data_IF_218495275906
#
_entry.id   IF_218495275906
#
_cell.length_a   1.000
_cell.length_b   1.000
_cell.length_c   1.000
_cell.angle_alpha   90.00
_cell.angle_beta   90.00
_cell.angle_gamma   90.00
#
_symmetry.space_group_name_H-M   'P 1'
#
loop_
_entity.id
_entity.type
_entity.pdbx_description
1 polymer ?
#
# COMPACT_ATOMS: atom_id res chain seq x y z
N UNK A 1 19.78 25.33 27.74
CA UNK A 1 19.17 23.74 28.38
C UNK A 1 19.79 23.01 28.47
N UNK A 2 20.22 22.02 29.10
CA UNK A 2 21.45 21.26 28.82
C UNK A 2 20.58 20.03 28.27
N UNK A 3 20.72 19.87 27.34
CA UNK A 3 20.31 18.35 26.82
C UNK A 3 20.69 17.11 27.85
N UNK A 4 19.65 16.32 28.13
CA UNK A 4 20.10 15.22 28.98
C UNK A 4 20.39 14.26 27.75
N UNK A 5 21.52 13.47 27.90
CA UNK A 5 21.58 12.31 27.09
C UNK A 5 20.01 11.67 26.92
N UNK A 6 20.02 10.61 25.40
CA UNK A 6 18.79 9.96 25.44
C UNK A 6 18.69 9.22 26.09
N UNK A 7 17.66 8.17 26.25
CA UNK A 7 17.23 7.02 27.28
C UNK A 7 17.68 6.02 26.17
N UNK A 8 18.16 5.19 26.14
CA UNK A 8 18.35 3.69 25.14
C UNK A 8 17.85 2.49 25.88
N UNK A 9 16.82 1.57 25.30
CA UNK A 9 16.56 0.17 25.43
C UNK A 9 16.73 -1.06 24.88
N UNK A 10 17.47 -1.85 24.61
CA UNK A 10 17.89 -3.24 23.77
C UNK A 10 17.30 -4.20 23.98
N UNK A 11 16.50 -5.02 23.32
CA UNK A 11 16.04 -6.06 23.35
C UNK A 11 16.55 -6.75 22.30
N UNK A 12 16.80 -8.28 22.78
CA UNK A 12 17.30 -9.03 21.56
C UNK A 12 15.78 -10.70 21.75
N UNK A 13 16.05 -11.40 19.93
CA UNK A 13 14.96 -12.01 20.35
C UNK A 13 15.59 -13.58 20.30
N UNK A 14 16.32 -13.84 20.47
CA UNK A 14 17.28 -14.88 20.54
C UNK A 14 17.47 -15.70 19.04
N UNK A 15 17.67 -16.97 19.34
CA UNK A 15 18.23 -17.74 17.74
C UNK A 15 16.63 -18.25 16.90
N UNK A 16 15.18 -17.26 17.60
CA UNK A 16 14.57 -17.64 17.20
C UNK A 16 13.54 -17.04 15.81
N UNK A 17 13.98 -18.20 14.42
CA UNK A 17 13.57 -17.43 13.46
C UNK A 17 11.89 -16.53 13.42
N UNK A 18 11.80 -16.00 12.35
CA UNK A 18 10.40 -15.26 12.11
C UNK A 18 10.32 -14.42 10.78
N UNK A 19 9.30 -14.61 10.33
CA UNK A 19 9.23 -13.76 8.98
C UNK A 19 8.28 -12.56 8.91
N UNK A 20 8.15 -11.97 9.74
CA UNK A 20 7.45 -10.77 9.41
C UNK A 20 7.89 -9.56 10.67
N UNK A 21 7.86 -8.31 10.43
CA UNK A 21 8.12 -7.19 11.27
C UNK A 21 6.63 -6.33 11.40
N UNK A 22 6.55 -6.20 12.08
CA UNK A 22 5.22 -4.94 12.89
C UNK A 22 5.60 -3.34 13.84
N UNK A 23 5.73 -2.88 13.07
CA UNK A 23 6.50 -2.10 13.87
C UNK A 23 5.23 -0.66 14.39
N UNK A 24 4.59 -0.68 15.57
CA UNK A 24 3.51 -0.40 15.64
C UNK A 24 3.72 0.89 16.98
N UNK A 25 4.81 1.32 16.81
CA UNK A 25 5.32 2.65 17.79
C UNK A 25 5.86 3.80 16.42
N UNK A 26 5.12 4.87 17.07
CA UNK A 26 5.54 5.87 15.95
C UNK A 26 6.94 6.60 16.08
N UNK A 27 7.50 7.45 15.31
CA UNK A 27 8.91 7.87 15.75
C UNK A 27 9.82 7.42 13.56
N UNK A 28 10.88 7.00 13.95
CA UNK A 28 11.75 6.81 13.04
C UNK A 28 12.17 5.81 13.21
N UNK A 29 12.44 4.76 12.08
CA UNK A 29 12.68 3.27 12.44
C UNK A 29 13.78 3.08 11.30
N UNK A 30 14.74 2.40 11.62
CA UNK A 30 15.71 1.70 10.61
C UNK A 30 15.72 0.09 10.73
N UNK A 31 15.41 -0.52 9.60
CA UNK A 31 15.28 -1.80 9.69
C UNK A 31 16.72 -1.91 8.75
N UNK A 32 17.85 -2.73 9.57
CA UNK A 32 19.05 -3.02 9.29
C UNK A 32 19.54 -4.53 8.91
N UNK A 33 20.43 -4.94 8.01
CA UNK A 33 20.69 -6.33 8.29
C UNK A 33 22.28 -6.48 8.24
N UNK A 34 22.58 -7.41 9.00
CA UNK A 34 23.76 -7.81 9.33
C UNK A 34 23.66 -9.92 9.57
N UNK A 35 24.30 -10.32 8.94
CA UNK A 35 24.19 -11.75 9.15
C UNK A 35 25.20 -12.36 10.30
N UNK A 36 25.96 -11.70 10.56
CA UNK A 36 27.16 -11.73 11.80
C UNK A 36 26.46 -11.34 12.98
N UNK A 37 25.10 -11.38 13.52
CA UNK A 37 24.22 -10.90 14.00
C UNK A 37 24.16 -12.07 14.89
N UNK A 38 24.02 -12.98 16.38
CA UNK A 38 23.99 -14.25 16.60
C UNK A 38 22.46 -14.04 17.08
N UNK A 39 21.58 -13.29 17.35
CA UNK A 39 19.88 -13.12 17.33
C UNK A 39 19.52 -13.20 16.24
N UNK A 40 17.88 -13.82 15.76
CA UNK A 40 17.30 -13.43 14.90
C UNK A 40 18.04 -11.73 14.53
N UNK A 41 17.10 -10.93 15.40
CA UNK A 41 17.29 -9.79 15.72
C UNK A 41 17.29 -9.04 17.00
N UNK A 42 18.05 -7.85 17.00
CA UNK A 42 18.14 -6.95 17.79
C UNK A 42 17.36 -5.46 17.72
N UNK A 43 16.70 -5.07 19.04
CA UNK A 43 15.71 -3.93 18.87
C UNK A 43 16.44 -2.92 19.64
N UNK A 44 17.06 -1.66 19.21
CA UNK A 44 17.16 -0.69 19.90
C UNK A 44 16.39 0.48 19.77
N UNK A 45 15.89 0.37 21.02
CA UNK A 45 14.55 1.86 20.92
C UNK A 45 15.36 2.92 21.97
N UNK A 46 15.77 4.38 21.22
CA UNK A 46 16.58 5.44 21.82
C UNK A 46 15.45 6.47 21.83
N UNK A 47 15.09 7.51 22.69
CA UNK A 47 13.87 8.28 23.27
C UNK A 47 14.46 9.35 24.08
N UNK A 48 14.62 10.44 24.04
CA UNK A 48 14.28 11.78 24.86
C UNK A 48 13.37 11.50 26.20
N UNK A 49 12.47 10.89 26.16
CA UNK A 49 11.28 10.16 27.20
C UNK A 49 11.24 8.68 27.31
N UNK A 50 11.88 8.85 28.93
CA UNK A 50 11.83 7.43 29.48
C UNK A 50 10.06 6.43 29.55
N UNK A 51 9.27 7.51 30.11
CA UNK A 51 7.75 7.52 29.97
C UNK A 51 7.64 6.41 28.51
N UNK A 52 7.94 6.93 27.39
CA UNK A 52 7.55 6.32 26.13
C UNK A 52 8.51 4.98 25.94
N UNK A 53 9.97 4.61 26.52
CA UNK A 53 10.26 3.60 26.53
C UNK A 53 9.99 2.49 27.15
N UNK A 54 9.48 3.03 28.59
CA UNK A 54 8.38 1.88 29.57
C UNK A 54 7.32 1.63 28.90
N UNK A 55 6.93 2.13 28.42
CA UNK A 55 5.46 1.68 27.46
C UNK A 55 5.65 0.68 26.40
N UNK A 56 6.38 0.94 25.69
CA UNK A 56 6.88 0.00 24.77
C UNK A 56 6.91 -1.98 25.00
N UNK A 57 6.24 -2.41 24.19
CA UNK A 57 6.35 -4.27 24.84
C UNK A 57 7.18 -4.25 22.79
N UNK A 58 8.32 -5.00 23.14
CA UNK A 58 8.92 -5.96 21.93
C UNK A 58 8.83 -7.48 22.26
N UNK A 59 8.21 -8.13 21.01
CA UNK A 59 7.73 -9.41 21.62
C UNK A 59 7.93 -10.32 20.31
N UNK A 60 8.31 -12.07 20.22
CA UNK A 60 8.09 -12.46 18.99
C UNK A 60 6.66 -13.12 19.75
N UNK A 61 5.72 -12.95 18.40
CA UNK A 61 4.33 -13.72 18.59
C UNK A 61 3.73 -14.64 17.15
N UNK A 62 3.83 -15.72 17.81
CA UNK A 62 3.34 -16.62 16.62
C UNK A 62 1.85 -15.95 15.68
N UNK A 63 1.57 -15.69 15.15
CA UNK A 63 0.66 -15.54 14.06
C UNK A 63 0.21 -16.74 13.17
N UNK A 64 -0.68 -17.66 14.29
CA UNK A 64 -1.09 -18.75 14.00
C UNK A 64 -2.67 -18.55 13.34
N UNK A 65 -3.35 -19.32 12.44
CA UNK A 65 -4.73 -19.58 12.66
C UNK A 65 -4.99 -21.00 13.51
N UNK A 66 -6.05 -20.30 14.01
CA UNK A 66 -7.01 -21.21 14.88
C UNK A 66 -7.92 -22.22 14.10
N UNK A 67 -7.59 -23.50 14.08
CA UNK A 67 -8.60 -24.44 12.37
C UNK A 67 -9.30 -24.87 13.61
N UNK A 68 -10.34 -24.88 13.29
CA UNK A 68 -11.67 -25.77 14.02
C UNK A 68 -11.33 -27.45 13.75
N UNK A 69 -10.58 -28.36 14.45
CA UNK A 69 -10.77 -29.66 14.05
C UNK A 69 -12.39 -30.25 14.37
N UNK A 70 -13.07 -30.99 13.62
CA UNK A 70 -13.89 -31.93 14.14
C UNK A 70 -13.97 -33.06 15.24
N UNK A 71 -14.88 -32.75 16.21
CA UNK A 71 -14.70 -33.24 17.70
C UNK A 71 -14.11 -32.33 18.50
N UNK A 72 -13.99 -30.93 18.43
CA UNK A 72 -13.97 -29.58 19.15
C UNK A 72 -12.58 -30.07 20.02
N UNK A 73 -11.56 -30.33 19.14
CA UNK A 73 -10.00 -29.71 19.23
C UNK A 73 -9.84 -28.61 18.13
N UNK A 74 -9.59 -27.60 19.09
CA UNK A 74 -8.85 -26.04 18.30
C UNK A 74 -7.08 -26.76 18.13
N UNK A 75 -7.02 -27.02 16.83
CA UNK A 75 -5.52 -27.39 16.23
C UNK A 75 -4.90 -25.56 15.81
N UNK A 76 -4.09 -25.37 16.82
CA UNK A 76 -3.27 -24.15 16.15
C UNK A 76 -2.19 -24.57 15.52
N UNK A 77 -2.16 -24.40 14.19
CA UNK A 77 -0.87 -24.12 13.03
C UNK A 77 -0.19 -22.93 13.13
N UNK A 78 0.66 -22.59 13.65
CA UNK A 78 1.42 -21.76 13.66
C UNK A 78 2.38 -21.64 12.23
N UNK A 79 2.05 -20.92 10.72
CA UNK A 79 2.52 -20.93 9.95
C UNK A 79 3.53 -19.79 9.66
N UNK A 80 3.90 -18.95 10.66
CA UNK A 80 4.74 -17.30 10.36
C UNK A 80 4.61 -17.23 12.11
N UNK A 81 5.65 -16.45 12.17
CA UNK A 81 6.05 -15.33 13.61
C UNK A 81 6.52 -14.41 13.41
N UNK A 82 6.54 -13.44 14.00
CA UNK A 82 6.18 -12.17 13.68
C UNK A 82 7.09 -11.25 15.30
N UNK A 83 7.96 -10.77 14.82
CA UNK A 83 8.06 -9.76 15.54
C UNK A 83 7.91 -8.82 16.03
N UNK A 84 7.02 -8.02 16.87
CA UNK A 84 6.24 -7.07 17.35
C UNK A 84 6.65 -6.25 18.32
N UNK A 85 6.63 -4.72 17.47
CA UNK A 85 6.71 -3.57 18.83
C UNK A 85 5.18 -2.80 18.56
N UNK A 86 4.88 -2.89 20.29
CA UNK A 86 3.49 -2.02 20.68
C UNK A 86 3.91 -1.59 21.66
N UNK A 87 2.42 -0.64 22.20
CA UNK A 87 2.16 -0.58 23.49
C UNK A 87 1.83 -1.32 24.80
N UNK A 88 1.90 -1.43 25.23
CA UNK A 88 1.17 -2.43 26.49
C UNK A 88 0.01 -2.13 26.37
N UNK A 89 -0.98 -2.70 26.73
CA UNK A 89 -2.61 -3.54 26.81
C UNK A 89 -2.99 -2.50 28.06
N UNK A 90 -3.28 -1.23 28.24
CA UNK A 90 -3.99 -1.18 29.72
C UNK A 90 -2.95 0.09 30.39
N UNK A 91 -2.35 0.32 29.24
CA UNK A 91 -1.37 1.98 29.11
C UNK A 91 -2.21 3.26 29.48
N UNK A 92 -2.52 3.98 30.34
CA UNK A 92 -2.84 4.99 30.05
C UNK A 92 -1.27 5.88 29.80
N UNK A 93 -1.24 7.00 29.12
CA UNK A 93 0.25 7.69 28.53
C UNK A 93 -0.18 9.18 28.27
N UNK A 94 0.67 9.85 28.57
CA UNK A 94 0.34 11.70 28.05
C UNK A 94 2.07 11.96 28.12
N UNK A 95 2.33 11.63 26.82
CA UNK A 95 4.38 12.01 27.26
C UNK A 95 4.82 12.55 25.62
N UNK A 96 5.58 13.60 25.92
CA UNK A 96 6.19 14.01 24.47
C UNK A 96 7.64 13.33 24.54
N UNK A 97 8.26 12.95 23.75
CA UNK A 97 9.45 13.11 23.48
C UNK A 97 10.40 12.39 21.99
N UNK A 98 11.06 12.18 21.86
CA UNK A 98 11.40 11.48 20.41
C UNK A 98 11.37 10.16 20.87
N UNK A 99 11.17 9.68 19.32
CA UNK A 99 11.72 8.22 19.20
C UNK A 99 12.05 7.70 17.90
N UNK A 100 13.17 6.63 17.97
CA UNK A 100 14.12 6.40 17.72
C UNK A 100 14.11 4.91 17.21
N UNK A 101 13.74 4.04 16.63
CA UNK A 101 13.91 2.84 16.57
C UNK A 101 14.98 1.87 15.85
N UNK A 102 15.70 1.16 16.22
CA UNK A 102 16.86 0.46 15.08
C UNK A 102 16.76 -1.00 15.08
N UNK A 103 16.14 -1.88 14.36
CA UNK A 103 15.84 -3.20 14.32
C UNK A 103 17.22 -3.58 13.20
N UNK A 104 17.92 -4.30 13.70
CA UNK A 104 18.86 -5.18 13.09
C UNK A 104 18.69 -6.49 13.16
N UNK A 105 18.48 -7.33 11.96
CA UNK A 105 18.18 -8.64 11.64
C UNK A 105 19.22 -9.32 11.25
N UNK A 106 19.27 -10.59 11.40
CA UNK A 106 20.25 -11.28 11.07
C UNK A 106 20.20 -12.31 9.29
N UNK A 107 18.90 -12.47 9.56
CA UNK A 107 18.40 -12.96 7.99
C UNK A 107 17.38 -11.84 7.69
N UNK A 108 17.03 -12.01 6.28
CA UNK A 108 15.55 -11.06 5.38
C UNK A 108 14.36 -11.39 5.92
N UNK A 109 13.21 -10.61 5.79
CA UNK A 109 12.16 -10.85 6.20
C UNK A 109 11.05 -10.19 5.40
N UNK A 110 10.06 -11.36 5.20
CA UNK A 110 9.15 -11.15 3.96
C UNK A 110 8.21 -10.23 4.10
N UNK A 111 7.78 -9.49 5.33
CA UNK A 111 6.65 -8.93 5.55
C UNK A 111 7.46 -7.74 6.81
N UNK A 112 6.93 -6.82 6.37
CA UNK A 112 7.54 -5.33 6.82
C UNK A 112 5.80 -4.39 7.23
N UNK A 113 5.10 -4.50 8.17
CA UNK A 113 3.91 -2.93 8.46
C UNK A 113 4.90 -1.93 9.62
N UNK A 114 4.16 -1.11 9.06
CA UNK A 114 4.89 0.32 9.95
C UNK A 114 3.55 1.32 9.83
N UNK A 115 4.04 1.87 11.11
CA UNK A 115 2.57 2.83 11.52
C UNK A 115 4.48 4.20 11.76
N UNK A 116 5.21 3.74 11.97
CA UNK A 116 6.75 5.10 11.33
C UNK A 116 7.26 5.59 10.15
N UNK A 117 8.06 6.71 10.17
CA UNK A 117 9.01 6.99 9.30
C UNK A 117 10.05 6.02 9.37
N UNK A 118 9.95 4.57 7.93
CA UNK A 118 10.74 3.82 8.06
C UNK A 118 11.99 3.88 6.99
N UNK A 119 12.89 3.43 6.88
CA UNK A 119 14.10 2.91 6.14
C UNK A 119 14.42 1.53 6.18
N UNK A 120 13.86 1.21 4.91
CA UNK A 120 14.51 -0.27 5.00
C UNK A 120 15.68 -0.65 4.67
N UNK A 121 16.91 -1.05 4.45
CA UNK A 121 18.06 -1.38 4.60
C UNK A 121 18.34 -2.36 3.31
N UNK A 122 19.72 -2.59 2.88
CA UNK A 122 19.70 -3.61 1.28
C UNK A 122 19.92 -4.64 2.39
N UNK A 123 19.29 -6.00 2.30
CA UNK A 123 19.79 -7.05 3.11
C UNK A 123 18.18 -7.33 3.84
N UNK A 124 17.47 -6.19 4.64
CA UNK A 124 16.48 -6.17 5.15
C UNK A 124 15.07 -7.19 4.81
N UNK A 125 15.24 -6.91 3.36
CA UNK A 125 14.06 -7.83 2.26
C UNK A 125 14.64 -8.64 1.80
N UNK A 126 13.99 -9.80 1.37
CA UNK A 126 14.71 -10.66 0.12
C UNK A 126 14.69 -10.45 -1.50
N UNK A 127 14.87 -9.28 -1.21
CA UNK A 127 14.60 -8.73 -2.86
C UNK A 127 15.66 -9.50 -3.71
N UNK A 128 16.64 -10.28 -3.39
CA UNK A 128 17.37 -11.10 -4.59
C UNK A 128 17.17 -12.46 -4.47
N UNK A 129 15.96 -12.57 -4.23
CA UNK A 129 15.20 -14.12 -4.39
C UNK A 129 13.82 -14.39 -4.32
N UNK A 130 13.51 -15.58 -5.00
CA UNK A 130 11.99 -15.85 -5.36
C UNK A 130 11.24 -16.02 -4.20
N UNK A 131 10.78 -14.91 -3.42
CA UNK A 131 10.16 -14.82 -1.64
C UNK A 131 8.78 -13.99 -2.70
N UNK A 132 8.20 -13.84 -1.77
CA UNK A 132 7.00 -12.99 -1.84
C UNK A 132 7.25 -12.01 -0.97
N UNK A 133 7.04 -10.77 -1.24
CA UNK A 133 7.35 -9.61 -0.67
C UNK A 133 6.11 -8.77 0.20
N UNK A 134 6.05 -8.43 1.21
CA UNK A 134 4.61 -7.29 2.00
C UNK A 134 5.29 -6.56 2.48
N UNK A 135 5.16 -5.28 1.89
CA UNK A 135 5.79 -3.81 2.74
C UNK A 135 3.81 -2.92 3.07
N UNK A 136 3.75 -2.66 4.33
CA UNK A 136 2.69 -2.07 4.39
C UNK A 136 2.78 -0.69 5.41
N UNK A 137 2.84 0.39 4.83
CA UNK A 137 2.37 1.68 5.23
C UNK A 137 1.36 1.95 5.87
N UNK A 138 0.75 2.40 7.42
CA UNK A 138 -0.10 2.78 7.86
C UNK A 138 -0.05 4.57 8.25
N UNK A 139 -1.02 4.86 8.47
CA UNK A 139 -1.10 6.34 9.00
C UNK A 139 -0.25 7.40 7.81
N UNK A 140 0.29 8.02 8.60
CA UNK A 140 0.85 9.69 7.64
C UNK A 140 2.13 9.12 7.63
N UNK A 141 3.34 8.18 7.63
CA UNK A 141 4.39 7.95 7.84
C UNK A 141 5.08 7.55 6.51
N UNK A 142 5.97 7.34 5.84
CA UNK A 142 7.14 7.19 4.76
C UNK A 142 7.70 5.94 5.28
N UNK A 143 8.16 5.03 4.12
CA UNK A 143 9.11 3.99 3.77
C UNK A 143 9.47 4.24 2.56
N UNK A 144 10.79 4.01 3.44
CA UNK A 144 11.83 4.16 1.68
C UNK A 144 12.48 2.36 1.84
N UNK A 145 12.66 2.22 0.94
CA UNK A 145 13.09 0.73 0.06
C UNK A 145 14.36 0.72 -0.94
N UNK A 146 15.20 0.93 -0.50
CA UNK A 146 16.85 0.83 -1.27
C UNK A 146 17.20 -0.29 -1.57
N UNK A 147 17.47 -0.53 -3.11
CA UNK A 147 18.09 -2.27 -2.99
C UNK A 147 19.41 -1.65 -4.54
N UNK A 148 20.30 -2.53 -4.30
CA UNK A 148 20.23 -2.32 -5.91
C UNK A 148 20.11 -3.40 -7.04
N UNK A 149 19.35 -4.14 -7.19
CA UNK A 149 18.38 -4.59 -7.82
C UNK A 149 17.40 -5.62 -7.01
N UNK A 150 16.24 -5.89 -7.97
CA UNK A 150 14.89 -7.07 -6.98
C UNK A 150 14.46 -7.92 -7.78
N UNK A 151 14.67 -8.83 -7.67
CA UNK A 151 13.88 -10.07 -8.36
C UNK A 151 13.35 -11.05 -7.27
N UNK A 152 12.40 -10.83 -7.36
CA UNK A 152 11.44 -12.15 -6.73
C UNK A 152 10.20 -12.25 -7.18
N UNK A 153 9.44 -13.26 -6.35
CA UNK A 153 8.48 -14.12 -6.77
C UNK A 153 7.24 -13.03 -6.82
N UNK A 154 6.59 -12.30 -5.81
CA UNK A 154 5.38 -11.38 -5.29
C UNK A 154 5.88 -10.28 -4.88
N UNK A 155 5.46 -8.95 -4.95
CA UNK A 155 5.75 -7.82 -4.45
C UNK A 155 4.35 -7.00 -4.25
N UNK A 156 4.21 -7.10 -2.60
CA UNK A 156 2.74 -6.05 -2.84
C UNK A 156 3.39 -4.64 -1.70
N UNK A 157 3.46 -3.65 -2.18
CA UNK A 157 3.05 -2.66 -1.27
C UNK A 157 2.08 -1.61 -0.89
N UNK A 158 1.69 -1.82 0.04
CA UNK A 158 0.76 -1.35 0.62
C UNK A 158 0.71 0.10 1.27
N UNK A 159 -0.61 1.05 0.82
CA UNK A 159 -0.54 2.15 1.68
C UNK A 159 -1.48 2.80 2.39
N UNK A 160 -2.19 2.44 3.33
CA UNK A 160 -3.43 2.70 4.55
C UNK A 160 -3.57 4.08 5.27
N UNK A 161 -3.13 4.95 4.61
CA UNK A 161 -3.47 6.81 4.89
C UNK A 161 -3.33 7.63 4.09
N UNK A 162 -1.95 8.36 4.74
CA UNK A 162 -2.10 9.82 4.10
C UNK A 162 -0.04 9.86 3.77
N UNK A 163 0.88 8.66 4.21
CA UNK A 163 2.04 8.34 3.97
C UNK A 163 2.21 7.82 2.42
N UNK A 164 3.66 7.77 2.23
CA UNK A 164 4.20 6.87 1.02
C UNK A 164 5.13 6.08 1.16
N UNK A 165 5.15 5.07 0.28
CA UNK A 165 6.02 4.16 -0.08
C UNK A 165 6.89 4.65 -1.36
N UNK A 166 8.27 4.54 -1.09
CA UNK A 166 8.84 4.67 -1.97
C UNK A 166 10.30 3.37 -2.36
N UNK A 167 10.10 2.64 -3.54
CA UNK A 167 11.08 1.92 -3.77
C UNK A 167 11.52 2.20 -4.40
N UNK A 168 13.23 2.16 -4.27
CA UNK A 168 14.23 2.53 -5.48
C UNK A 168 15.12 1.02 -5.23
N UNK A 169 15.08 1.21 -7.14
CA UNK A 169 16.04 -0.22 -7.87
C UNK A 169 16.89 0.10 -8.45
N UNK A 170 18.03 -0.57 -9.03
CA UNK A 170 18.72 -0.52 -10.55
C UNK A 170 17.87 -1.15 -11.52
N UNK A 171 16.94 -2.47 -11.49
CA UNK A 171 15.90 -3.31 -12.03
C UNK A 171 15.26 -3.40 -10.74
N UNK A 172 13.62 -3.89 -11.14
CA UNK A 172 12.82 -4.71 -10.66
C UNK A 172 12.19 -5.48 -11.49
N UNK A 173 12.29 -6.73 -11.67
CA UNK A 173 12.36 -8.30 -11.98
C UNK A 173 10.80 -8.76 -11.08
N UNK A 174 9.65 -9.38 -11.03
CA UNK A 174 8.34 -9.77 -10.52
C UNK A 174 8.20 -10.64 -11.26
N UNK A 175 8.26 -12.40 -10.85
CA UNK A 175 8.38 -13.43 -11.36
C UNK A 175 6.50 -13.35 -12.24
N UNK A 176 5.41 -13.31 -10.75
CA UNK A 176 3.89 -13.42 -10.79
C UNK A 176 3.65 -12.18 -10.86
N UNK A 177 3.08 -11.29 -9.92
CA UNK A 177 2.55 -10.17 -9.56
C UNK A 177 3.16 -8.77 -8.63
N UNK A 178 3.47 -7.84 -9.26
CA UNK A 178 3.38 -6.66 -8.73
C UNK A 178 2.21 -6.02 -8.40
N UNK A 179 2.00 -5.79 -7.25
CA UNK A 179 0.73 -5.11 -6.49
C UNK A 179 0.60 -3.99 -5.88
N UNK A 180 0.41 -2.73 -5.88
CA UNK A 180 0.37 -1.35 -4.84
C UNK A 180 -0.92 -1.22 -4.97
N UNK A 181 -1.08 -0.83 -3.59
CA UNK A 181 -2.27 -0.78 -3.10
C UNK A 181 -2.21 0.17 -2.07
N UNK A 182 -3.24 1.26 -2.43
CA UNK A 182 -3.75 2.14 -1.90
C UNK A 182 -4.55 2.72 -1.11
N UNK A 183 -5.11 2.74 0.07
CA UNK A 183 -6.68 2.88 0.94
C UNK A 183 -6.20 4.22 1.76
N UNK A 184 -6.43 5.31 1.05
CA UNK A 184 -6.59 6.75 1.98
C UNK A 184 -5.89 7.85 0.55
N UNK A 185 -5.20 8.59 1.11
CA UNK A 185 -4.40 9.95 0.21
C UNK A 185 -2.63 9.85 -0.08
N UNK A 186 -2.49 8.63 0.68
CA UNK A 186 -0.70 8.35 0.06
C UNK A 186 -0.32 7.61 -0.89
N UNK A 187 1.00 7.47 -1.24
CA UNK A 187 1.29 7.03 -2.80
C UNK A 187 2.23 5.84 -2.56
N UNK A 188 2.09 5.18 -3.52
CA UNK A 188 3.17 3.73 -4.04
C UNK A 188 4.21 5.45 -5.11
N UNK A 189 4.85 4.92 -4.95
CA UNK A 189 6.69 5.57 -5.93
C UNK A 189 7.33 4.62 -6.38
N UNK A 190 7.65 3.91 -7.17
CA UNK A 190 8.56 3.06 -7.62
C UNK A 190 9.63 3.59 -9.13
N UNK A 191 10.81 3.54 -8.36
CA UNK A 191 11.88 4.19 -9.91
C UNK A 191 12.75 2.84 -10.03
N UNK A 192 12.94 2.33 -10.89
CA UNK A 192 13.88 1.53 -11.89
C UNK A 192 13.86 1.87 -13.13
N UNK A 193 15.44 1.87 -13.64
CA UNK A 193 15.93 2.02 -14.85
C UNK A 193 14.14 0.87 -15.51
N UNK A 194 14.20 -0.74 -15.50
CA UNK A 194 14.00 -1.78 -15.70
C UNK A 194 12.53 -2.56 -15.01
N UNK A 195 11.47 -2.24 -15.04
CA UNK A 195 10.13 -2.73 -14.53
C UNK A 195 9.68 -3.95 -15.13
N UNK A 196 9.96 -5.36 -14.49
CA UNK A 196 9.29 -6.38 -15.69
C UNK A 196 8.30 -7.22 -14.17
N UNK A 197 7.18 -7.27 -14.70
CA UNK A 197 6.14 -8.15 -14.47
C UNK A 197 5.35 -9.10 -15.34
N UNK A 198 4.60 -10.98 -14.69
CA UNK A 198 3.70 -11.33 -15.18
C UNK A 198 2.77 -10.26 -15.27
N UNK A 199 2.28 -10.01 -14.15
CA UNK A 199 1.00 -9.06 -13.72
C UNK A 199 1.54 -7.52 -13.25
N UNK A 200 1.01 -6.46 -13.42
CA UNK A 200 1.40 -5.63 -12.58
C UNK A 200 0.00 -4.66 -11.88
N UNK A 201 -0.60 -4.83 -10.71
CA UNK A 201 -2.02 -4.72 -9.97
C UNK A 201 -1.56 -3.26 -9.36
N UNK A 202 -2.08 -1.52 -9.70
CA UNK A 202 -2.64 -0.51 -9.23
C UNK A 202 -3.88 -0.53 -8.42
N UNK A 203 -4.28 -0.71 -7.76
CA UNK A 203 -5.61 -0.16 -6.99
C UNK A 203 -5.76 0.71 -6.13
N UNK A 204 -6.41 2.25 -6.32
CA UNK A 204 -6.07 3.60 -5.51
C UNK A 204 -7.68 3.60 -4.78
N UNK A 205 -7.92 3.45 -3.86
CA UNK A 205 -8.97 3.38 -3.36
C UNK A 205 -8.99 4.84 -2.44
N UNK A 206 -9.54 6.07 -3.12
CA UNK A 206 -9.16 7.64 -2.23
C UNK A 206 -8.68 8.22 -3.01
N UNK A 207 -8.04 9.15 -2.39
CA UNK A 207 -7.00 10.57 -3.24
C UNK A 207 -5.84 10.23 -2.97
N UNK A 208 -5.19 9.12 -3.47
CA UNK A 208 -3.60 8.55 -3.33
C UNK A 208 -3.15 8.44 -4.65
N UNK A 209 -2.01 7.89 -4.53
CA UNK A 209 -1.44 7.67 -6.38
C UNK A 209 -0.78 6.82 -6.07
N UNK A 210 -0.25 6.00 -7.65
CA UNK A 210 0.91 5.03 -7.68
C UNK A 210 1.65 5.81 -8.93
N UNK A 211 2.85 5.78 -8.78
CA UNK A 211 3.54 5.97 -9.58
C UNK A 211 4.76 5.49 -9.94
N UNK A 212 4.88 4.67 -11.30
CA UNK A 212 6.28 4.36 -11.40
C UNK A 212 7.36 4.53 -12.97
N UNK A 213 8.35 4.58 -12.23
CA UNK A 213 9.15 5.21 -13.40
C UNK A 213 10.18 3.79 -13.38
N UNK A 214 10.22 3.80 -15.09
CA UNK A 214 11.26 3.11 -15.45
C UNK A 214 10.51 2.52 -16.69
N UNK A 215 10.99 1.38 -17.87
CA UNK A 215 10.68 0.88 -18.63
C UNK A 215 10.12 -0.58 -18.57
N UNK A 216 8.77 -0.28 -18.22
CA UNK A 216 7.50 -0.92 -17.67
C UNK A 216 7.32 -2.00 -18.33
N UNK A 217 7.57 -3.56 -18.55
CA UNK A 217 6.89 -4.75 -19.54
C UNK A 217 6.40 -5.32 -18.63
N UNK A 218 5.50 -5.93 -19.00
CA UNK A 218 4.20 -6.39 -18.67
C UNK A 218 3.36 -7.59 -19.33
N UNK A 219 2.50 -8.91 -19.29
CA UNK A 219 1.65 -9.34 -19.72
C UNK A 219 0.37 -9.02 -19.75
N UNK A 220 0.16 -8.64 -18.39
CA UNK A 220 -0.69 -7.56 -17.98
C UNK A 220 -0.87 -6.45 -17.24
N UNK A 221 -1.39 -5.09 -17.10
CA UNK A 221 -1.46 -4.36 -16.35
C UNK A 221 -2.67 -3.99 -16.20
N UNK A 222 -3.25 -3.96 -14.91
CA UNK A 222 -5.04 -3.88 -14.05
C UNK A 222 -4.10 -2.36 -13.33
N UNK A 223 -5.20 -1.59 -13.56
CA UNK A 223 -5.78 -0.37 -12.87
C UNK A 223 -6.54 -0.02 -12.27
N UNK A 224 -7.15 0.00 -11.02
CA UNK A 224 -8.24 0.25 -10.87
C UNK A 224 -8.04 1.42 -9.83
N UNK A 225 -8.86 2.63 -10.05
CA UNK A 225 -9.04 3.82 -9.41
C UNK A 225 -10.74 3.96 -9.07
N UNK A 226 -10.92 3.72 -7.54
CA UNK A 226 -12.11 4.29 -7.01
C UNK A 226 -11.93 5.25 -6.21
N UNK A 227 -11.97 6.94 -7.41
CA UNK A 227 -12.03 7.79 -6.06
C UNK A 227 -11.55 9.37 -7.33
N UNK A 228 -10.19 9.79 -6.22
CA UNK A 228 -9.77 11.31 -7.16
C UNK A 228 -8.35 11.09 -7.54
N UNK A 229 -7.85 9.95 -6.88
CA UNK A 229 -6.59 9.61 -7.18
C UNK A 229 -5.82 9.35 -8.25
N UNK A 230 -4.74 9.15 -8.95
CA UNK A 230 -3.86 8.70 -10.68
C UNK A 230 -2.99 7.88 -10.15
N UNK A 231 -2.90 6.58 -11.82
CA UNK A 231 -1.90 5.59 -11.81
C UNK A 231 -1.24 6.42 -12.91
N UNK A 232 0.24 6.47 -12.80
CA UNK A 232 0.71 6.87 -13.58
C UNK A 232 2.04 5.74 -14.15
N UNK A 233 2.28 5.48 -15.19
CA UNK A 233 3.87 4.53 -15.32
C UNK A 233 4.23 5.21 -16.72
N UNK A 234 5.92 5.64 -16.19
CA UNK A 234 6.23 6.44 -17.31
C UNK A 234 7.98 6.05 -17.17
N UNK A 235 8.96 6.91 -18.33
CA UNK A 235 8.48 6.88 -19.87
C UNK A 235 8.02 6.13 -20.86
N UNK A 236 8.27 4.98 -20.32
CA UNK A 236 8.44 4.12 -21.95
C UNK A 236 7.69 2.19 -21.74
N UNK A 237 7.02 1.76 -22.06
CA UNK A 237 7.21 0.78 -21.87
C UNK A 237 6.24 -0.39 -22.57
N UNK A 238 6.00 -1.85 -22.28
CA UNK A 238 4.98 -2.79 -23.12
C UNK A 238 4.31 -3.38 -22.36
N UNK A 239 3.00 -3.74 -22.69
CA UNK A 239 2.20 -5.06 -22.59
C UNK A 239 1.36 -5.69 -23.33
N UNK A 240 0.92 -6.85 -22.72
CA UNK A 240 -0.14 -8.00 -23.73
C UNK A 240 -1.39 -7.15 -23.75
N UNK A 241 -1.89 -7.29 -22.19
CA UNK A 241 -2.87 -6.36 -22.07
C UNK A 241 -3.30 -5.55 -21.01
N UNK A 242 -3.83 -4.65 -21.22
CA UNK A 242 -3.95 -3.45 -20.31
C UNK A 242 -5.96 -3.48 -19.38
N UNK A 243 -6.08 -3.18 -18.31
CA UNK A 243 -7.69 -3.01 -17.82
C UNK A 243 -7.40 -2.41 -16.60
N UNK A 244 -8.22 -1.22 -17.43
CA UNK A 244 -8.72 0.66 -16.52
C UNK A 244 -10.18 0.37 -15.92
N UNK A 245 -10.24 0.30 -14.82
CA UNK A 245 -11.73 0.97 -14.52
C UNK A 245 -11.61 2.35 -13.54
N UNK A 246 -12.13 2.73 -13.70
CA UNK A 246 -12.25 4.29 -13.08
C UNK A 246 -13.33 4.56 -12.53
N UNK A 247 -13.89 4.54 -10.96
CA UNK A 247 -15.20 4.76 -10.50
C UNK A 247 -14.43 6.06 -10.00
N UNK A 248 -15.14 7.38 -10.49
CA UNK A 248 -15.46 8.68 -9.70
C UNK A 248 -14.39 9.60 -10.98
N UNK A 249 -13.72 10.63 -9.53
CA UNK A 249 -12.60 11.53 -10.78
C UNK A 249 -11.38 11.19 -10.97
N UNK A 250 -10.64 10.12 -10.57
CA UNK A 250 -9.20 9.81 -10.53
C UNK A 250 -8.77 9.67 -12.20
N UNK A 251 -7.44 9.65 -12.81
CA UNK A 251 -7.17 9.67 -13.74
C UNK A 251 -5.77 8.51 -14.02
N UNK A 252 -5.98 7.67 -14.93
CA UNK A 252 -5.03 6.88 -15.23
C UNK A 252 -3.78 7.52 -16.52
N UNK A 253 -2.79 7.36 -16.23
CA UNK A 253 -1.58 7.78 -16.84
C UNK A 253 -1.12 6.59 -17.28
N UNK A 254 -1.42 5.82 -18.62
CA UNK A 254 -0.57 4.93 -19.01
C UNK A 254 -0.30 4.79 -20.41
N UNK A 255 -0.27 5.81 -21.04
CA UNK A 255 0.20 6.31 -22.71
C UNK A 255 1.51 6.04 -22.80
N UNK A 256 2.46 6.39 -22.27
CA UNK A 256 3.48 5.60 -21.95
C UNK A 256 4.04 4.12 -22.42
N UNK A 257 2.82 3.39 -22.24
CA UNK A 257 3.10 1.47 -22.36
C UNK A 257 2.78 1.37 -23.01
N UNK A 258 3.12 0.91 -24.44
CA UNK A 258 2.53 0.36 -25.42
C UNK A 258 1.68 -1.07 -25.47
N UNK A 259 0.21 -1.14 -25.20
CA UNK A 259 -0.30 -2.54 -25.09
C UNK A 259 -0.82 -2.94 -26.53
N UNK A 260 -1.16 -4.44 -26.33
CA UNK A 260 -1.60 -4.81 -27.76
C UNK A 260 -3.42 -4.69 -27.38
N UNK A 261 -4.01 -5.04 -26.69
CA UNK A 261 -5.10 -4.94 -25.93
C UNK A 261 -5.41 -3.98 -24.90
N UNK A 262 -6.67 -2.58 -25.13
CA UNK A 262 -6.62 -2.26 -23.95
C UNK A 262 -8.43 -1.66 -23.44
N UNK A 263 -8.77 -2.58 -22.16
CA UNK A 263 -10.14 -2.32 -22.06
C UNK A 263 -10.43 -1.26 -21.00
N UNK A 264 -11.28 -0.21 -21.32
CA UNK A 264 -11.13 0.44 -20.20
C UNK A 264 -13.07 1.24 -19.69
N UNK A 265 -13.16 1.25 -18.92
CA UNK A 265 -14.51 1.43 -17.77
C UNK A 265 -14.24 2.38 -17.16
N UNK A 266 -15.07 3.58 -17.50
CA UNK A 266 -14.86 4.78 -16.62
C UNK A 266 -16.84 5.22 -16.06
N UNK A 267 -16.56 5.01 -14.83
CA UNK A 267 -17.79 5.28 -14.28
C UNK A 267 -17.49 6.74 -13.63
N UNK A 268 -17.71 7.87 -14.13
CA UNK A 268 -18.00 9.17 -13.26
C UNK A 268 -17.13 9.99 -14.37
N UNK A 269 -16.08 11.17 -14.40
CA UNK A 269 -15.79 11.96 -14.23
C UNK A 269 -14.16 11.94 -15.02
N UNK A 270 -13.45 11.10 -14.63
CA UNK A 270 -11.90 10.27 -14.80
C UNK A 270 -11.79 10.25 -16.24
N UNK A 271 -10.49 10.54 -16.33
CA UNK A 271 -9.62 10.17 -17.75
C UNK A 271 -9.03 8.93 -17.83
N UNK A 272 -8.55 8.05 -18.78
CA UNK A 272 -7.70 7.44 -19.05
C UNK A 272 -6.66 7.81 -20.52
N UNK A 273 -5.77 7.88 -20.33
CA UNK A 273 -4.88 7.97 -21.04
C UNK A 273 -3.94 6.77 -21.18
N UNK A 274 -3.87 6.01 -22.42
CA UNK A 274 -3.68 4.76 -23.21
C UNK A 274 -3.00 4.76 -24.29
N UNK A 275 -2.13 3.97 -24.58
CA UNK A 275 -1.65 3.76 -25.99
C UNK A 275 -1.60 1.90 -26.12
N UNK A 276 -2.46 1.94 -27.35
CA UNK A 276 -3.24 0.44 -27.98
C UNK A 276 -2.79 0.37 -29.24
N UNK A 277 -2.19 -0.65 -29.81
CA UNK A 277 -1.85 -1.11 -31.35
C UNK A 277 -2.75 -1.62 -31.98
N UNK A 278 -3.52 -2.93 -31.11
CA UNK A 278 -4.91 -3.35 -31.77
C UNK A 278 -6.07 -3.11 -31.74
N UNK A 279 -6.53 -3.27 -30.01
CA UNK A 279 -8.01 -3.41 -29.53
C UNK A 279 -8.35 -2.43 -28.56
N UNK A 280 -8.57 -1.76 -28.90
CA UNK A 280 -9.65 -0.63 -27.54
C UNK A 280 -10.96 -0.63 -27.16
N UNK A 281 -11.60 -1.43 -25.97
CA UNK A 281 -12.93 -1.45 -25.81
C UNK A 281 -12.98 -0.42 -24.92
N UNK A 282 -14.14 0.30 -24.99
CA UNK A 282 -14.94 1.09 -24.05
C UNK A 282 -16.38 0.69 -23.10
N UNK A 283 -15.93 0.82 -22.21
CA UNK A 283 -17.04 0.89 -20.95
C UNK A 283 -17.34 1.46 -20.12
N UNK A 284 -18.59 1.66 -19.61
CA UNK A 284 -18.81 2.71 -18.09
C UNK A 284 -19.83 3.86 -19.11
N UNK A 285 -19.72 4.51 -18.09
CA UNK A 285 -21.68 5.73 -17.89
C UNK A 285 -20.59 6.70 -17.12
N UNK A 286 -20.99 7.88 -18.27
CA UNK A 286 -20.21 9.17 -17.57
C UNK A 286 -19.62 10.15 -18.41
N UNK A 287 -18.91 11.27 -18.52
CA UNK A 287 -18.62 12.19 -19.11
C UNK A 287 -16.79 12.16 -19.06
N UNK A 288 -16.53 10.96 -18.20
CA UNK A 288 -14.74 11.04 -18.46
C UNK A 288 -14.72 10.44 -20.16
N UNK A 289 -13.11 10.84 -20.14
CA UNK A 289 -12.63 10.19 -21.73
C UNK A 289 -11.84 9.78 -21.51
N UNK A 290 -11.56 8.78 -22.86
CA UNK A 290 -10.49 8.01 -23.03
C UNK A 290 -9.55 8.42 -24.29
N UNK A 291 -8.47 8.50 -24.17
CA UNK A 291 -6.98 9.62 -25.22
C UNK A 291 -6.43 7.96 -25.42
N UNK A 292 -6.31 7.86 -26.54
CA UNK A 292 -5.55 7.09 -27.18
C UNK A 292 -4.27 7.77 -27.47
N UNK A 293 -2.98 7.27 -27.49
CA UNK A 293 -1.84 8.02 -28.20
C UNK A 293 -1.07 7.49 -28.71
N UNK A 294 -0.32 8.30 -29.86
CA UNK A 294 0.32 7.67 -30.83
C UNK A 294 0.44 7.38 -32.12
N UNK A 295 -0.65 5.77 -32.09
CA UNK A 295 -1.13 5.25 -33.06
C UNK A 295 -2.56 5.23 -33.18
N UNK A 296 -3.00 4.98 -33.80
CA UNK A 296 -4.80 4.39 -34.22
C UNK A 296 -5.23 3.16 -33.76
N UNK A 297 -5.44 2.31 -32.41
CA UNK A 297 -5.97 1.12 -32.57
C UNK A 297 -6.90 0.50 -33.88
N UNK A 298 -6.19 -1.08 -34.31
CA UNK A 298 -6.96 -1.61 -35.61
C UNK A 298 -7.86 -1.88 -35.42
N UNK A 299 -9.22 -1.97 -33.85
CA UNK A 299 -10.16 -2.06 -33.93
C UNK A 299 -10.58 -0.52 -32.78
N UNK A 300 -11.28 0.22 -32.68
CA UNK A 300 -11.79 1.03 -32.45
C UNK A 300 -13.11 0.71 -31.56
N UNK A 301 -14.03 0.94 -30.45
CA UNK A 301 -15.02 0.59 -30.01
C UNK A 301 -16.47 1.57 -31.03
N UNK A 302 -17.08 1.09 -31.18
CA UNK A 302 -18.54 1.57 -31.74
C UNK A 302 -18.77 2.30 -31.32
N UNK A 303 -19.20 4.14 -31.74
CA UNK A 303 -19.66 4.72 -31.68
C UNK A 303 -21.30 4.49 -31.66
N UNK A 304 -22.36 4.17 -30.49
CA UNK A 304 -23.62 4.44 -30.82
C UNK A 304 -23.97 5.59 -29.91
N UNK A 305 -24.64 6.40 -29.74
CA UNK A 305 -25.90 7.11 -29.22
C UNK A 305 -26.64 6.64 -28.48
N UNK A 306 -26.38 6.47 -27.13
CA UNK A 306 -27.24 5.31 -26.12
C UNK A 306 -28.11 6.89 -25.74
N UNK A 307 -29.40 7.09 -25.87
CA UNK A 307 -30.62 7.30 -25.10
C UNK A 307 -30.51 7.87 -24.07
N UNK A 308 -30.44 6.56 -23.19
CA UNK A 308 -30.65 6.96 -21.82
C UNK A 308 -29.28 7.15 -20.75
N UNK A 309 -28.22 7.20 -21.23
CA UNK A 309 -26.62 7.59 -20.87
C UNK A 309 -25.59 8.20 -21.54
N UNK A 310 -24.70 8.97 -20.87
CA UNK A 310 -23.68 9.14 -21.33
C UNK A 310 -22.69 7.60 -21.32
N UNK A 311 -21.51 7.71 -22.42
CA UNK A 311 -20.83 7.16 -22.47
C UNK A 311 -19.25 8.14 -22.49
N UNK A 312 -18.09 7.22 -22.19
CA UNK A 312 -16.89 7.67 -21.91
C UNK A 312 -16.19 8.13 -23.64
N UNK A 313 -16.28 9.58 -24.04
CA UNK A 313 -15.25 9.30 -25.37
C UNK A 313 -14.47 9.00 -25.66
N UNK A 314 -13.80 8.64 -26.67
CA UNK A 314 -12.79 8.19 -26.83
C UNK A 314 -12.09 9.16 -28.43
N UNK A 315 -10.57 9.68 -28.05
CA UNK A 315 -10.20 10.41 -29.06
C UNK A 315 -8.72 9.88 -29.01
N UNK A 316 -8.15 10.48 -30.23
CA UNK A 316 -6.95 10.44 -30.66
C UNK A 316 -6.27 11.48 -29.85
N UNK A 317 -5.02 11.93 -28.89
CA UNK A 317 -4.44 12.56 -28.49
C UNK A 317 -2.90 12.51 -28.65
N UNK A 318 -2.46 13.67 -28.93
CA UNK A 318 -1.12 13.74 -29.45
C UNK A 318 0.28 14.17 -28.27
N UNK A 319 -0.55 14.39 -26.88
CA UNK A 319 -0.18 14.04 -25.35
C UNK A 319 0.13 13.20 -24.70
N UNK A 320 1.51 12.66 -24.52
CA UNK A 320 1.41 11.45 -23.95
C UNK A 320 1.79 12.41 -21.96
N UNK A 321 0.13 12.68 -22.11
CA UNK A 321 0.30 12.66 -20.65
C UNK A 321 0.66 11.79 -19.12
N UNK A 322 1.82 12.03 -18.46
CA UNK A 322 2.11 12.00 -17.07
C UNK A 322 2.46 12.47 -16.13
N UNK A 323 2.71 11.86 -14.67
CA UNK A 323 2.80 12.97 -13.43
C UNK A 323 3.99 11.83 -12.95
N UNK A 324 4.54 12.83 -12.63
CA UNK A 324 5.74 11.86 -11.88
C UNK A 324 5.93 12.30 -10.52
N UNK A 325 6.30 11.41 -9.96
CA UNK A 325 6.18 11.56 -8.30
C UNK A 325 7.54 11.99 -7.62
N UNK A 326 7.61 12.98 -6.83
CA UNK A 326 8.32 13.06 -5.89
C UNK A 326 8.86 12.29 -5.24
N UNK A 327 10.40 11.71 -5.30
CA UNK A 327 10.88 10.75 -3.86
C UNK A 327 11.40 11.85 -2.87
N UNK A 328 10.70 11.34 -1.79
CA UNK A 328 10.99 12.52 -0.32
C UNK A 328 12.15 11.50 0.23
N UNK A 329 13.11 12.74 0.07
CA UNK A 329 14.69 12.61 0.70
C UNK A 329 13.94 11.41 2.03
N UNK A 330 15.42 10.84 1.73
CA UNK A 330 15.44 9.49 3.04
C UNK A 330 15.95 10.25 4.09
N UNK A 331 15.29 10.04 5.19
CA UNK A 331 15.74 10.59 6.84
C UNK A 331 17.26 9.61 7.08
N UNK A 332 17.79 10.50 7.75
CA UNK A 332 19.12 9.92 8.79
C UNK A 332 18.69 9.66 9.69
N UNK A 333 19.71 8.94 10.61
CA UNK A 333 19.57 8.76 12.21
C UNK A 333 19.10 9.95 13.10
N UNK A 334 19.61 11.23 12.62
CA UNK A 334 19.88 12.59 12.71
C UNK A 334 18.30 13.57 13.05
N UNK A 335 17.27 12.86 11.76
CA UNK A 335 16.14 13.40 11.95
C UNK A 335 14.82 12.94 12.29
N UNK A 336 15.77 12.14 13.64
CA UNK A 336 14.66 11.63 14.88
C UNK A 336 13.72 12.87 14.86
N UNK A 337 12.17 12.92 15.08
CA UNK A 337 11.58 14.16 15.34
C UNK A 337 10.95 13.78 16.56
N UNK A 338 10.19 15.26 17.96
CA UNK A 338 9.37 14.66 18.62
C UNK A 338 8.51 14.40 18.36
N UNK A 339 7.70 13.32 19.20
CA UNK A 339 6.91 13.02 19.28
C UNK A 339 5.48 13.52 20.27
N UNK A 340 4.34 13.52 20.33
CA UNK A 340 3.60 13.67 21.44
C UNK A 340 2.16 12.95 21.52
N UNK A 341 2.65 11.82 22.36
CA UNK A 341 1.95 10.82 22.44
C UNK A 341 0.83 10.39 23.48
N UNK A 342 -0.32 10.72 22.97
CA UNK A 342 -1.57 10.21 23.66
C UNK A 342 -2.02 9.06 23.57
N UNK A 343 -1.85 7.91 24.71
CA UNK A 343 -2.87 7.19 24.82
C UNK A 343 -3.66 7.13 26.19
N UNK A 344 -5.04 6.77 25.60
CA UNK A 344 -5.87 6.87 26.44
C UNK A 344 -7.15 5.79 26.17
N UNK A 345 -6.90 4.77 27.10
CA UNK A 345 -7.86 3.85 27.33
C UNK A 345 -8.98 4.12 27.10
N UNK A 346 -9.84 3.87 26.15
CA UNK A 346 -11.75 4.10 26.22
C UNK A 346 -12.44 3.30 26.16
N UNK A 347 -13.42 2.77 27.28
CA UNK A 347 -14.07 2.01 26.89
C UNK A 347 -15.28 2.41 26.16
N UNK A 348 -15.42 1.23 25.33
CA UNK A 348 -16.69 2.06 24.17
C UNK A 348 -17.85 1.67 24.59
N UNK A 349 -19.09 2.29 25.25
CA UNK A 349 -20.15 1.95 25.31
C UNK A 349 -20.98 2.59 23.39
N UNK A 350 -21.72 2.23 23.50
CA UNK A 350 -22.61 2.04 21.90
C UNK A 350 -23.69 3.02 22.32
N UNK A 351 -24.14 3.51 23.18
CA UNK A 351 -25.17 4.29 23.60
C UNK A 351 -24.97 5.45 23.02
N UNK A 352 -25.07 6.98 22.48
CA UNK A 352 -24.78 8.22 22.48
C UNK A 352 -23.98 8.69 21.23
N UNK A 353 -24.31 8.43 19.85
CA UNK A 353 -23.56 9.08 18.75
C UNK A 353 -25.26 9.35 18.27
N UNK A 354 -25.46 10.84 17.99
CA UNK A 354 -27.20 10.94 16.94
C UNK A 354 -26.99 10.52 15.74
N UNK A 355 -28.34 9.92 14.93
CA UNK A 355 -27.87 8.91 13.89
C UNK A 355 -27.41 9.86 13.02
N UNK A 356 -26.65 9.71 11.83
CA UNK A 356 -25.93 10.45 10.67
C UNK A 356 -27.18 10.59 9.92
N UNK A 357 -27.54 12.09 9.40
CA UNK A 357 -28.64 12.38 8.52
C UNK A 357 -28.79 11.23 7.71
N UNK A 358 -30.05 10.99 7.00
CA UNK A 358 -30.70 9.70 5.97
C UNK A 358 -29.76 10.42 4.56
N UNK A 359 -28.95 9.38 4.14
CA UNK A 359 -28.27 8.73 3.21
C UNK A 359 -29.37 8.16 2.21
N UNK A 360 -30.10 9.26 1.34
CA UNK A 360 -30.96 8.78 0.63
C UNK A 360 -30.59 8.36 -0.30
N UNK A 361 -30.67 6.65 -0.29
CA UNK A 361 -30.07 5.41 -1.22
C UNK A 361 -31.33 5.44 -1.97
N UNK A 362 -31.24 6.55 -3.68
CA UNK A 362 -31.72 6.41 -4.50
C UNK A 362 -31.85 4.61 -5.33
N UNK A 363 -32.94 3.91 -5.42
CA UNK A 363 -32.68 2.58 -6.03
C UNK A 363 -32.44 3.17 -7.71
N UNK A 364 -31.05 2.91 -8.11
CA UNK A 364 -31.01 2.44 -9.44
C UNK A 364 -32.25 1.86 -10.03
N UNK A 365 -32.77 1.77 -11.20
CA UNK A 365 -33.76 1.13 -12.01
C UNK A 365 -33.27 -0.11 -12.13
N UNK A 366 -34.40 -1.26 -11.50
CA UNK A 366 -33.78 -2.88 -12.08
C UNK A 366 -33.68 -2.90 -13.50
N UNK A 367 -31.96 -3.55 -13.95
CA UNK A 367 -32.02 -3.71 -15.28
C UNK A 367 -30.53 -3.51 -15.77
N UNK A 368 -29.79 -4.43 -16.15
CA UNK A 368 -27.89 -4.60 -16.89
C UNK A 368 -27.17 -4.09 -15.92
N UNK A 369 -26.61 -5.75 -15.43
CA UNK A 369 -25.73 -6.07 -14.52
C UNK A 369 -25.50 -7.11 -15.70
N UNK A 370 -24.66 -7.06 -16.31
CA UNK A 370 -23.78 -8.54 -17.29
C UNK A 370 -23.29 -8.88 -16.15
N UNK A 371 -23.25 -10.30 -15.70
CA UNK A 371 -23.42 -11.25 -14.59
C UNK A 371 -21.91 -11.35 -14.40
N UNK A 372 -20.86 -11.26 -15.51
CA UNK A 372 -19.13 -11.48 -15.04
C UNK A 372 -18.49 -10.22 -14.37
N UNK A 373 -18.57 -8.94 -14.57
CA UNK A 373 -18.55 -7.88 -14.30
C UNK A 373 -18.57 -7.35 -12.41
N UNK A 374 -20.03 -7.80 -12.36
CA UNK A 374 -20.36 -7.25 -11.11
C UNK A 374 -20.24 -7.87 -9.59
N UNK A 375 -19.81 -9.11 -9.64
CA UNK A 375 -19.28 -9.70 -8.59
C UNK A 375 -17.77 -9.09 -8.22
N UNK A 376 -16.71 -8.81 -9.01
CA UNK A 376 -15.67 -8.27 -8.41
C UNK A 376 -15.81 -7.24 -7.69
N UNK A 377 -16.61 -6.32 -8.26
CA UNK A 377 -16.68 -5.18 -7.58
C UNK A 377 -17.52 -4.63 -5.84
N UNK A 378 -18.19 -5.95 -5.97
CA UNK A 378 -19.06 -6.15 -4.82
C UNK A 378 -18.06 -7.08 -3.84
N UNK A 379 -17.26 -8.36 -4.28
CA UNK A 379 -16.49 -9.01 -3.69
C UNK A 379 -15.09 -7.95 -3.38
N UNK A 380 -14.67 -6.66 -3.95
CA UNK A 380 -13.04 -6.03 -3.07
C UNK A 380 -14.24 -4.81 -2.22
N UNK A 381 -15.50 -4.59 -2.70
CA UNK A 381 -16.44 -4.00 -1.39
C UNK A 381 -16.50 -5.10 -0.32
N UNK A 382 -16.59 -6.61 -0.40
CA UNK A 382 -16.80 -7.12 1.16
C UNK A 382 -15.42 -7.21 1.25
N UNK A 383 -14.67 -7.30 0.54
CA UNK A 383 -13.06 -7.63 0.89
C UNK A 383 -12.55 -6.62 1.75
N UNK A 384 -13.07 -5.00 1.62
CA UNK A 384 -12.41 -3.82 2.39
C UNK A 384 -13.42 -4.12 3.72
N UNK A 385 -14.55 -4.69 3.72
CA UNK A 385 -15.53 -4.29 4.28
C UNK A 385 -15.23 -5.41 5.58
N UNK A 386 -14.56 -7.19 5.13
CA UNK A 386 -14.22 -7.40 5.87
C UNK A 386 -12.48 -7.33 6.48
N UNK A 387 -12.03 -6.87 5.86
CA UNK A 387 -10.58 -6.42 6.31
C UNK A 387 -10.84 -5.04 7.60
N UNK A 388 -11.69 -3.92 7.08
CA UNK A 388 -12.67 -3.25 8.36
C UNK A 388 -13.42 -3.64 9.30
N UNK A 389 -14.18 -5.08 9.19
CA UNK A 389 -14.60 -5.87 10.27
C UNK A 389 -13.81 -6.51 11.53
N UNK A 390 -12.83 -7.72 10.42
CA UNK A 390 -11.62 -8.06 10.61
C UNK A 390 -10.88 -7.19 12.27
N UNK A 391 -10.80 -5.63 11.59
CA UNK A 391 -9.71 -4.70 12.93
C UNK A 391 -11.09 -3.93 13.81
N UNK A 392 -12.07 -5.15 13.87
CA UNK A 392 -12.92 -4.45 14.99
C UNK A 392 -13.32 -5.22 16.40
N UNK A 393 -12.23 -6.16 16.29
CA UNK A 393 -12.15 -6.17 17.83
C UNK A 393 -11.64 -5.11 18.62
N UNK A 394 -12.70 -4.82 19.81
CA UNK A 394 -12.18 -3.67 20.55
C UNK A 394 -11.40 -2.64 19.99
N UNK A 395 -11.17 -1.55 19.57
CA UNK A 395 -10.49 -0.72 19.04
C UNK A 395 -10.22 0.45 19.58
N UNK A 396 -8.64 0.29 20.39
CA UNK A 396 -8.23 1.43 20.85
C UNK A 396 -7.68 2.59 20.22
N UNK A 397 -7.95 3.46 20.83
CA UNK A 397 -7.82 4.96 20.39
C UNK A 397 -6.20 5.36 20.70
N UNK A 398 -5.25 4.68 19.51
CA UNK A 398 -3.75 5.12 19.68
C UNK A 398 -3.80 6.62 18.73
N UNK A 399 -3.90 7.74 19.86
CA UNK A 399 -3.49 9.25 18.70
C UNK A 399 -2.32 9.73 19.00
N UNK A 400 -1.24 10.03 17.77
CA UNK A 400 -0.59 10.35 18.17
C UNK A 400 -0.05 11.71 17.01
N UNK A 401 0.19 12.64 17.58
CA UNK A 401 0.73 14.11 16.73
C UNK A 401 2.22 14.16 16.30
N UNK A 402 2.93 13.97 15.31
CA UNK A 402 4.43 14.31 14.93
C UNK A 402 3.78 15.99 15.00
N UNK A 403 5.04 16.16 15.74
CA UNK A 403 5.63 17.90 15.92
C UNK A 403 6.32 18.35 14.71
N UNK A 404 6.17 19.41 14.16
CA UNK A 404 6.88 19.71 12.63
C UNK A 404 8.51 19.68 13.11
#
# INVERSE_FOLDING_TARGET
>A
MTSSAPFTTTWTSGSDAFDRLYIGVPGLAFVKYNASLVDAATVVLTSSSKEILDAIVTEVVDTGRNIFGGAGHITYISTASELKMHFAEDIQLDAHGTLLVEVTLNAPINAITSIADTVIEEGALPLASDADIDVTSVGHNNIWIDSTDASVAKLSLTVSGAGNTYLKASTLHVADVARFNIMGAGSVVVEAAEVSANAIESNVFGRGSVAVHGNTVANSLQTNLMGSGFVSYYPSGSCQTSSVQIGGQGNAYLASVVCDATSVNIMGHGDAYVQTVDTLKRSGMGSGSIKYFNTTPAHLPDEHPHRFFRQPKVELTTDNKFKPAVIATEPTVHDAKSIDLHLTVGKFSWLHTPPPETLSAQAAPDGFFDASYGLAVVAMLIVSLIAFVAFKKTTKRVAYEALP
#
